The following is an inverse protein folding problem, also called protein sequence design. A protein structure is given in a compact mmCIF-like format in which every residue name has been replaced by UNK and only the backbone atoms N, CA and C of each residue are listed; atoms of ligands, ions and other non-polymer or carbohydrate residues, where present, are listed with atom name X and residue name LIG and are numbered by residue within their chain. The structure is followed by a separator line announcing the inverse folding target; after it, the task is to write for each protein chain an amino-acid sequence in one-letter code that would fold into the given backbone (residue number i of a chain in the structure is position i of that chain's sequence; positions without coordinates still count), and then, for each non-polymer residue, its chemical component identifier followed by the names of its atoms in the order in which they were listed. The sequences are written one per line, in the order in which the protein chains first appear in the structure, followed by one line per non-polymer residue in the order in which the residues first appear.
data_IF_932632428115
#
_entry.id   IF_932632428115
#
_cell.length_a   1.000
_cell.length_b   1.000
_cell.length_c   1.000
_cell.angle_alpha   90.00
_cell.angle_beta   90.00
_cell.angle_gamma   90.00
#
_symmetry.space_group_name_H-M   'P 1'
#
loop_
_entity.id
_entity.type
_entity.pdbx_description
1 polymer ?
#
# COMPACT_ATOMS: atom_id res chain seq x y z
N UNK A 1 58.61 1.99 -10.90
CA UNK A 1 57.53 1.01 -10.88
C UNK A 1 56.98 0.64 -10.16
N UNK A 2 55.34 0.89 -9.94
CA UNK A 2 54.83 1.06 -8.92
C UNK A 2 53.91 -0.26 -8.99
N UNK A 3 54.28 -1.39 -7.67
CA UNK A 3 53.34 -2.36 -7.68
C UNK A 3 52.17 -2.26 -6.86
N UNK A 4 50.93 -2.07 -7.73
CA UNK A 4 49.96 -2.45 -7.03
C UNK A 4 49.16 -3.55 -6.63
N UNK A 5 49.20 -3.90 -5.57
CA UNK A 5 48.42 -5.11 -5.10
C UNK A 5 46.90 -4.78 -4.72
N UNK A 6 46.49 -5.02 -5.80
CA UNK A 6 45.22 -5.54 -5.46
C UNK A 6 44.72 -6.57 -4.52
N UNK A 7 44.09 -5.96 -3.47
CA UNK A 7 43.55 -7.34 -2.81
C UNK A 7 42.09 -7.26 -3.15
N UNK A 8 41.82 -8.33 -3.83
CA UNK A 8 40.46 -9.47 -3.87
C UNK A 8 40.19 -9.76 -2.14
N UNK A 9 39.05 -9.08 -1.62
CA UNK A 9 39.09 -9.45 -0.45
C UNK A 9 37.60 -10.27 -0.55
N UNK A 10 37.76 -11.71 -0.74
CA UNK A 10 36.40 -12.44 -1.16
C UNK A 10 36.41 -13.21 0.19
N UNK A 11 35.50 -12.30 0.88
CA UNK A 11 34.93 -12.13 2.59
C UNK A 11 33.93 -13.55 2.35
N UNK A 12 34.49 -14.65 3.28
CA UNK A 12 33.57 -15.62 3.98
C UNK A 12 32.47 -14.65 3.68
N UNK A 13 31.21 -15.44 3.45
CA UNK A 13 30.02 -14.85 4.49
C UNK A 13 29.70 -14.84 5.83
N UNK A 14 29.75 -13.58 6.71
CA UNK A 14 29.66 -14.50 8.22
C UNK A 14 28.86 -15.41 8.24
N UNK A 15 28.83 -16.36 9.12
CA UNK A 15 28.10 -17.52 9.82
C UNK A 15 26.49 -16.65 9.76
N UNK A 16 26.71 -15.54 10.52
CA UNK A 16 25.06 -14.36 10.83
C UNK A 16 24.41 -14.10 9.49
N UNK A 17 25.30 -13.81 8.20
CA UNK A 17 25.01 -13.78 7.32
C UNK A 17 23.88 -14.66 6.55
N UNK A 18 24.51 -15.80 6.85
CA UNK A 18 23.71 -17.32 6.16
C UNK A 18 22.96 -17.49 6.99
N UNK A 19 22.49 -17.44 8.44
CA UNK A 19 21.17 -17.32 9.22
C UNK A 19 20.47 -16.10 9.25
N UNK A 20 20.72 -15.08 8.86
CA UNK A 20 19.79 -14.05 7.85
C UNK A 20 19.08 -13.84 7.11
N UNK A 21 20.01 -14.76 6.10
CA UNK A 21 19.56 -15.58 4.46
C UNK A 21 18.60 -15.93 4.62
N UNK A 22 18.61 -17.53 5.69
CA UNK A 22 18.12 -18.24 5.59
C UNK A 22 16.51 -17.90 6.62
N UNK A 23 16.44 -16.82 7.34
CA UNK A 23 15.02 -16.41 7.75
C UNK A 23 14.36 -15.80 6.62
N UNK A 24 15.00 -14.85 6.13
CA UNK A 24 13.65 -14.40 4.55
C UNK A 24 13.67 -15.37 3.60
N UNK A 25 14.57 -16.43 3.04
CA UNK A 25 14.46 -17.15 2.19
C UNK A 25 13.33 -18.02 3.02
N UNK A 26 13.14 -18.10 4.33
CA UNK A 26 12.07 -19.10 4.93
C UNK A 26 10.57 -18.48 4.44
N UNK A 27 10.84 -17.12 4.67
CA UNK A 27 9.36 -16.15 4.32
C UNK A 27 8.89 -16.48 3.38
N UNK A 28 9.28 -16.19 2.32
CA UNK A 28 9.18 -16.51 0.46
C UNK A 28 9.24 -18.06 0.56
N UNK A 29 9.87 -18.59 0.82
CA UNK A 29 10.16 -20.23 0.77
C UNK A 29 8.04 -20.63 1.41
N UNK A 30 7.77 -20.26 2.22
CA UNK A 30 6.51 -20.33 3.04
C UNK A 30 5.11 -20.32 2.37
N UNK A 31 5.23 -18.76 1.71
CA UNK A 31 4.13 -18.43 1.12
C UNK A 31 4.31 -19.19 -0.46
N UNK A 32 5.39 -19.65 -0.90
CA UNK A 32 5.38 -20.33 -1.78
C UNK A 32 4.58 -21.36 -1.76
N UNK A 33 5.03 -22.29 -0.07
CA UNK A 33 4.17 -23.44 -0.32
C UNK A 33 2.97 -23.69 0.63
N UNK A 34 2.26 -22.15 0.82
CA UNK A 34 1.08 -22.02 1.73
C UNK A 34 1.05 -22.39 3.44
N UNK A 35 2.62 -22.48 3.61
CA UNK A 35 2.65 -22.66 4.77
C UNK A 35 2.68 -21.91 5.95
N UNK A 36 1.74 -21.55 6.43
CA UNK A 36 1.56 -20.22 7.68
C UNK A 36 2.26 -20.44 8.79
N UNK A 37 2.32 -21.47 10.03
CA UNK A 37 3.30 -22.14 10.42
C UNK A 37 4.83 -21.58 10.40
N UNK A 38 5.54 -22.09 9.01
CA UNK A 38 6.51 -21.58 8.57
C UNK A 38 6.84 -20.80 8.42
N UNK A 39 5.94 -19.72 8.21
CA UNK A 39 5.94 -18.29 7.43
C UNK A 39 6.21 -17.72 9.07
N UNK A 40 5.12 -17.64 9.77
CA UNK A 40 5.32 -17.37 11.26
C UNK A 40 6.57 -17.53 12.16
N UNK A 41 6.82 -18.33 11.53
CA UNK A 41 8.41 -18.79 12.33
C UNK A 41 9.36 -17.69 11.90
N UNK A 42 9.46 -17.32 11.00
CA UNK A 42 10.09 -16.44 10.35
C UNK A 42 10.16 -14.83 11.19
N UNK A 43 8.93 -14.51 11.52
CA UNK A 43 9.12 -13.40 12.39
C UNK A 43 9.31 -13.55 13.97
N UNK A 44 9.68 -12.37 14.61
CA UNK A 44 9.86 -12.59 15.96
C UNK A 44 8.49 -12.30 16.76
N UNK A 45 8.62 -12.84 18.16
CA UNK A 45 7.29 -12.30 18.78
C UNK A 45 6.98 -10.91 19.02
N UNK A 46 7.50 -9.96 19.05
CA UNK A 46 7.95 -8.31 19.09
C UNK A 46 7.73 -7.66 17.64
N UNK A 47 7.75 -8.47 16.73
CA UNK A 47 7.00 -8.14 15.03
C UNK A 47 5.99 -6.83 15.00
N UNK A 48 6.80 -5.51 14.66
CA UNK A 48 5.82 -4.21 14.50
C UNK A 48 5.46 -4.03 12.74
N UNK A 49 4.08 -4.05 12.53
CA UNK A 49 4.12 -3.62 11.49
C UNK A 49 2.90 -2.25 11.54
N UNK A 50 3.56 -1.46 11.18
CA UNK A 50 2.40 0.05 11.33
C UNK A 50 0.86 -0.17 11.17
N UNK A 51 0.48 -1.11 10.24
CA UNK A 51 -0.80 -0.92 9.54
C UNK A 51 -1.55 -2.45 9.95
N UNK A 52 -0.97 -3.50 10.17
CA UNK A 52 -1.41 -4.95 10.61
C UNK A 52 -0.76 -5.07 11.76
N UNK A 53 -1.12 -5.16 12.57
CA UNK A 53 -0.72 -6.28 13.95
C UNK A 53 -0.44 -7.70 13.90
N UNK A 54 0.45 -8.12 14.41
CA UNK A 54 0.69 -9.77 14.11
C UNK A 54 -0.31 -10.25 14.25
N UNK A 55 -1.43 -10.13 15.70
CA UNK A 55 -2.39 -11.44 16.24
C UNK A 55 -3.84 -10.74 15.11
N UNK A 56 -4.00 -9.70 14.79
CA UNK A 56 -4.79 -9.31 13.55
C UNK A 56 -4.79 -10.01 12.27
N UNK A 57 -3.57 -9.83 11.93
CA UNK A 57 -3.30 -9.93 10.38
C UNK A 57 -3.79 -11.93 10.45
N UNK A 58 -3.13 -12.73 11.71
CA UNK A 58 -2.38 -13.99 11.63
C UNK A 58 -3.54 -14.86 10.93
N UNK A 59 -4.83 -14.63 11.00
CA UNK A 59 -6.19 -14.98 10.70
C UNK A 59 -5.99 -15.04 8.84
N UNK A 60 -5.98 -13.99 8.60
CA UNK A 60 -6.07 -13.44 7.16
C UNK A 60 -5.27 -14.03 6.48
N UNK A 61 -3.74 -14.29 7.09
CA UNK A 61 -2.93 -14.77 6.15
C UNK A 61 -2.37 -16.09 6.04
N UNK A 62 -2.85 -16.45 7.15
CA UNK A 62 -3.67 -17.91 7.46
C UNK A 62 -4.47 -19.24 6.38
N UNK A 63 -5.26 -18.01 6.22
CA UNK A 63 -6.62 -18.19 5.39
C UNK A 63 -6.37 -18.50 3.46
N UNK A 64 -4.58 -16.99 3.73
CA UNK A 64 -4.51 -16.84 2.35
C UNK A 64 -3.84 -17.56 2.05
N UNK A 65 -2.47 -18.32 2.25
CA UNK A 65 -1.70 -18.74 2.13
C UNK A 65 -2.69 -20.23 2.02
N UNK A 66 -3.76 -21.10 2.70
CA UNK A 66 -4.37 -22.02 2.12
C UNK A 66 -5.69 -21.96 1.30
N UNK A 67 -5.52 -20.69 0.86
CA UNK A 67 -6.50 -20.30 -0.16
C UNK A 67 -6.46 -21.31 -1.73
N UNK A 68 -7.31 -21.99 -2.46
CA UNK A 68 -6.92 -21.70 -3.22
C UNK A 68 -7.15 -20.86 -4.38
N UNK A 69 -5.63 -21.14 -5.36
CA UNK A 69 -4.90 -19.87 -5.86
C UNK A 69 -3.33 -19.98 -5.28
N UNK A 70 -2.22 -20.89 -5.72
CA UNK A 70 -1.14 -20.69 -5.45
C UNK A 70 -0.22 -19.37 -5.43
N UNK A 71 -0.04 -19.14 -4.23
CA UNK A 71 1.09 -17.91 -4.35
C UNK A 71 2.16 -18.17 -4.73
N UNK A 72 3.22 -17.48 -5.44
CA UNK A 72 4.61 -17.62 -5.87
C UNK A 72 5.35 -16.13 -5.62
N UNK A 73 6.39 -16.36 -4.48
CA UNK A 73 6.96 -15.53 -3.87
C UNK A 73 8.71 -15.60 -4.42
N UNK A 74 8.65 -14.81 -4.94
CA UNK A 74 10.62 -15.02 -5.74
C UNK A 74 11.62 -13.38 -5.40
N UNK A 75 12.57 -13.72 -4.78
CA UNK A 75 13.64 -12.43 -4.75
C UNK A 75 13.85 -12.62 -6.07
N UNK A 76 14.15 -11.52 -6.34
CA UNK A 76 15.38 -10.62 -7.26
C UNK A 76 16.45 -10.16 -7.16
N UNK A 77 16.58 -9.64 -6.13
CA UNK A 77 17.64 -9.29 -5.63
C UNK A 77 17.66 -8.87 -3.69
N UNK A 78 18.56 -8.56 -2.89
CA UNK A 78 19.19 -8.62 -1.97
C UNK A 78 20.73 -8.15 -1.28
N UNK A 79 20.17 -7.05 -0.92
CA UNK A 79 21.42 -6.01 -0.05
C UNK A 79 21.43 -6.12 1.95
N UNK A 80 22.49 -6.49 2.25
CA UNK A 80 22.19 -7.02 4.01
C UNK A 80 23.48 -5.57 4.03
N UNK A 81 22.55 -4.85 5.29
CA UNK A 81 23.64 -4.58 6.45
C UNK A 81 23.39 -5.02 8.14
N UNK A 82 24.57 -4.56 9.02
CA UNK A 82 24.26 -5.36 9.81
C UNK A 82 25.49 -4.75 10.59
N UNK A 83 24.34 -4.35 12.12
CA UNK A 83 25.37 -3.61 13.13
C UNK A 83 25.14 -4.37 14.22
N UNK A 84 25.84 -5.54 15.33
CA UNK A 84 25.66 -6.30 16.56
C UNK A 84 24.52 -7.34 16.31
N UNK A 85 23.55 -7.23 16.98
CA UNK A 85 22.42 -7.82 16.98
C UNK A 85 21.47 -7.38 16.16
N UNK A 86 21.29 -6.06 15.25
CA UNK A 86 20.39 -6.09 14.09
C UNK A 86 20.87 -5.87 12.84
N UNK A 87 20.17 -6.00 11.95
CA UNK A 87 20.21 -5.93 10.20
C UNK A 87 19.07 -5.31 9.88
N UNK A 88 19.40 -5.03 8.70
CA UNK A 88 18.88 -4.18 7.81
C UNK A 88 19.43 -5.08 6.69
N UNK A 89 17.43 -5.50 6.21
CA UNK A 89 17.97 -6.20 4.22
C UNK A 89 16.80 -5.30 4.18
N UNK A 90 17.51 -4.75 2.62
CA UNK A 90 16.54 -4.55 1.36
C UNK A 90 16.67 -5.15 -0.14
N UNK A 91 15.60 -5.76 0.40
CA UNK A 91 14.91 -6.75 -0.57
C UNK A 91 13.75 -6.46 -1.73
N UNK A 92 14.29 -6.90 -3.04
CA UNK A 92 13.11 -6.45 -4.26
C UNK A 92 12.78 -8.16 -4.57
N UNK A 93 11.18 -7.77 -4.54
CA UNK A 93 11.25 -9.41 -4.76
C UNK A 93 9.40 -9.30 -5.71
N UNK A 94 9.38 -10.59 -6.25
CA UNK A 94 7.90 -10.89 -6.86
C UNK A 94 6.77 -11.70 -6.35
N UNK A 95 5.87 -11.28 -5.69
CA UNK A 95 4.72 -12.30 -5.39
C UNK A 95 3.52 -11.86 -6.47
N UNK A 96 3.07 -13.30 -6.59
CA UNK A 96 1.34 -13.44 -8.35
C UNK A 96 1.41 -14.64 -6.96
N UNK A 97 0.13 -14.40 -7.70
CA UNK A 97 -1.28 -15.71 -7.42
C UNK A 97 -2.38 -15.15 -7.39
N UNK A 98 -3.65 -15.29 -6.70
CA UNK A 98 -5.22 -14.30 -6.19
C UNK A 98 -4.99 -13.75 -5.06
N UNK A 99 -4.90 -12.29 -4.96
CA UNK A 99 -5.33 -12.01 -3.83
C UNK A 99 -6.23 -11.01 -4.08
N UNK A 100 -7.14 -10.51 -2.98
CA UNK A 100 -8.23 -9.88 -2.79
C UNK A 100 -9.44 -10.70 -4.20
N UNK A 101 -9.03 -12.02 -4.17
CA UNK A 101 -10.12 -12.57 -4.97
C UNK A 101 -9.67 -12.53 -6.89
N UNK A 102 -8.53 -12.13 -7.46
CA UNK A 102 -8.02 -11.54 -8.34
C UNK A 102 -7.21 -11.91 -8.79
N UNK A 103 -6.54 -12.42 -10.03
CA UNK A 103 -5.05 -12.43 -9.94
C UNK A 103 -4.71 -11.32 -9.83
N UNK A 104 -3.47 -10.93 -9.40
CA UNK A 104 -2.43 -10.34 -9.11
C UNK A 104 -0.50 -10.17 -9.35
N UNK A 105 -0.10 -9.35 -9.54
CA UNK A 105 1.77 -9.67 -9.20
C UNK A 105 1.84 -8.36 -8.77
N UNK A 106 2.63 -8.14 -8.25
CA UNK A 106 3.54 -6.97 -7.46
C UNK A 106 5.34 -7.22 -7.86
N UNK A 107 5.42 -6.10 -7.98
CA UNK A 107 7.18 -6.44 -7.65
C UNK A 107 6.99 -4.95 -6.97
N UNK A 108 7.93 -5.73 -5.46
CA UNK A 108 8.11 -4.82 -4.48
C UNK A 108 9.66 -4.37 -3.74
N UNK A 109 9.54 -3.08 -3.67
CA UNK A 109 11.20 -3.30 -2.59
C UNK A 109 10.54 -3.07 -1.16
N UNK A 110 10.99 -4.32 -0.32
CA UNK A 110 11.15 -3.94 1.08
C UNK A 110 12.66 -3.45 1.91
N UNK A 111 12.41 -2.84 3.02
CA UNK A 111 13.22 -2.62 3.58
C UNK A 111 12.79 -3.41 5.34
N UNK A 112 13.72 -4.76 5.54
CA UNK A 112 13.33 -5.38 6.28
C UNK A 112 14.22 -5.35 7.44
N UNK A 113 13.77 -4.83 8.71
CA UNK A 113 14.55 -5.15 9.84
C UNK A 113 14.87 -6.57 10.44
N UNK A 114 15.50 -6.74 11.03
CA UNK A 114 16.24 -8.10 11.62
C UNK A 114 16.61 -7.99 12.97
N UNK A 115 16.42 -8.95 13.88
CA UNK A 115 17.01 -9.03 15.05
C UNK A 115 17.51 -10.48 15.65
N UNK A 116 18.40 -10.51 16.33
CA UNK A 116 18.94 -11.79 16.65
C UNK A 116 18.26 -12.08 17.95
N UNK A 117 17.95 -13.04 18.32
CA UNK A 117 16.79 -13.83 19.22
C UNK A 117 17.80 -15.36 19.46
N UNK A 118 17.37 -15.97 21.01
CA UNK A 118 17.74 -16.65 21.46
C UNK A 118 17.54 -18.21 20.37
N UNK A 119 16.51 -17.63 19.28
CA UNK A 119 15.77 -18.87 18.07
C UNK A 119 16.88 -18.71 17.08
N UNK A 120 17.89 -17.33 16.97
CA UNK A 120 18.11 -17.21 15.69
C UNK A 120 17.86 -15.96 15.07
N UNK A 121 18.27 -15.06 13.73
CA UNK A 121 17.60 -14.05 13.32
C UNK A 121 16.57 -13.96 13.22
N UNK A 122 15.28 -13.14 13.35
CA UNK A 122 14.24 -13.06 12.93
C UNK A 122 13.85 -11.46 12.21
N UNK A 123 12.62 -11.39 11.75
CA UNK A 123 12.04 -10.44 11.37
C UNK A 123 11.42 -9.51 12.15
N UNK A 124 11.58 -8.22 12.31
CA UNK A 124 11.38 -7.27 13.33
C UNK A 124 10.28 -6.24 12.79
N UNK A 125 10.64 -6.23 11.69
CA UNK A 125 9.90 -4.61 10.98
C UNK A 125 9.98 -5.07 9.40
N UNK A 126 8.44 -4.06 8.76
CA UNK A 126 9.56 -3.81 7.28
C UNK A 126 9.10 -4.84 6.30
N UNK A 127 8.29 -5.83 6.35
CA UNK A 127 7.80 -7.04 5.56
C UNK A 127 6.98 -6.28 5.02
N UNK A 128 7.04 -6.04 3.52
CA UNK A 128 6.08 -5.30 2.53
C UNK A 128 5.04 -6.80 2.15
N UNK A 129 6.06 -8.22 2.00
CA UNK A 129 4.99 -9.56 2.12
C UNK A 129 4.13 -9.94 3.16
N UNK A 130 4.39 -9.37 4.47
CA UNK A 130 3.55 -9.94 5.49
C UNK A 130 2.12 -8.77 5.18
N UNK A 131 2.24 -7.81 4.70
CA UNK A 131 1.14 -6.07 4.91
C UNK A 131 0.41 -6.88 3.26
N UNK A 132 0.88 -7.38 2.23
CA UNK A 132 0.27 -7.93 0.75
C UNK A 132 -0.56 -8.87 1.49
N UNK A 133 0.03 -9.95 2.28
CA UNK A 133 -0.70 -11.37 3.03
C UNK A 133 -1.90 -10.74 3.84
N UNK A 134 -1.69 -9.65 4.39
CA UNK A 134 -2.61 -9.38 5.99
C UNK A 134 -3.47 -8.51 5.54
N UNK A 135 -3.89 -8.30 3.88
CA UNK A 135 -5.09 -7.37 3.56
C UNK A 135 -4.61 -5.78 3.24
N UNK A 136 -3.68 -5.30 2.87
CA UNK A 136 -3.12 -3.97 2.19
C UNK A 136 -3.89 -3.84 1.02
N UNK A 137 -3.87 -4.99 0.53
CA UNK A 137 -4.65 -5.11 -1.34
C UNK A 137 -6.17 -4.41 -1.52
N UNK A 138 -6.46 -5.09 -0.34
CA UNK A 138 -8.05 -4.90 -0.28
C UNK A 138 -8.02 -3.51 0.35
N UNK A 139 -7.95 -3.19 1.20
CA UNK A 139 -7.45 -1.90 1.67
C UNK A 139 -7.27 -0.61 1.04
N UNK A 140 -6.30 -0.76 0.07
CA UNK A 140 -5.96 0.06 -1.19
C UNK A 140 -7.45 -0.16 -2.00
N UNK A 141 -8.07 -1.04 -2.55
CA UNK A 141 -8.87 -1.39 -3.31
C UNK A 141 -10.01 -0.10 -2.51
N UNK A 142 -10.75 -0.26 -1.12
CA UNK A 142 -11.76 0.32 -0.53
C UNK A 142 -11.19 1.38 -1.26
N UNK A 143 -10.09 2.24 -0.66
CA UNK A 143 -9.63 3.65 -0.70
C UNK A 143 -9.96 4.01 -2.20
N UNK A 144 -9.58 3.33 -3.04
CA UNK A 144 -10.04 3.68 -4.81
C UNK A 144 -11.17 3.98 -4.98
N UNK A 145 -12.22 2.55 -4.46
CA UNK A 145 -13.65 2.43 -4.73
C UNK A 145 -14.78 3.84 -4.17
N UNK A 146 -13.39 4.43 -3.03
CA UNK A 146 -14.06 5.56 -2.72
C UNK A 146 -14.23 6.94 -3.64
N UNK A 147 -13.05 6.97 -4.17
CA UNK A 147 -12.42 7.58 -5.27
C UNK A 147 -13.43 7.51 -6.46
N UNK A 148 -13.27 6.27 -6.73
CA UNK A 148 -14.14 6.52 -8.06
C UNK A 148 -15.74 6.33 -8.50
N UNK A 149 -15.94 6.08 -6.75
CA UNK A 149 -17.73 6.95 -6.55
C UNK A 149 -17.56 8.22 -6.95
N UNK A 150 -16.42 9.34 -6.47
CA UNK A 150 -16.84 10.59 -6.56
C UNK A 150 -16.44 10.67 -8.13
N UNK A 151 -15.53 10.08 -8.75
CA UNK A 151 -15.52 9.95 -10.61
C UNK A 151 -16.86 10.20 -10.83
N UNK A 152 -17.47 9.27 -11.00
CA UNK A 152 -18.77 8.72 -11.49
C UNK A 152 -19.95 9.66 -10.68
N UNK A 153 -19.62 10.33 -10.00
CA UNK A 153 -20.87 11.01 -9.25
C UNK A 153 -20.78 12.51 -10.12
N UNK A 154 -18.96 12.92 -10.03
CA UNK A 154 -19.00 14.15 -11.15
C UNK A 154 -19.57 13.92 -12.40
N UNK A 155 -19.07 12.80 -12.94
CA UNK A 155 -19.58 12.88 -14.27
C UNK A 155 -21.38 12.39 -14.48
N UNK A 156 -21.35 11.64 -13.56
CA UNK A 156 -23.47 11.63 -13.51
C UNK A 156 -24.14 12.46 -13.04
N UNK A 157 -23.39 13.66 -12.70
CA UNK A 157 -24.02 15.09 -11.92
C UNK A 157 -24.57 14.57 -11.07
N UNK A 158 -23.92 13.73 -10.12
CA UNK A 158 -25.31 12.93 -9.00
C UNK A 158 -24.83 13.76 -7.26
N UNK A 159 -25.41 14.42 -7.18
CA UNK A 159 -24.71 15.33 -5.94
C UNK A 159 -24.98 14.59 -4.13
N UNK A 160 -26.08 13.71 -4.61
CA UNK A 160 -26.31 12.54 -3.24
C UNK A 160 -25.24 11.89 -3.16
N UNK A 161 -24.74 11.67 -4.70
CA UNK A 161 -23.25 10.54 -4.91
C UNK A 161 -22.27 11.16 -4.36
N UNK A 162 -22.28 12.13 -4.61
CA UNK A 162 -20.95 12.62 -4.48
C UNK A 162 -21.36 13.01 -2.84
N UNK A 163 -21.76 13.66 -2.08
CA UNK A 163 -21.79 14.11 -0.77
C UNK A 163 -21.77 12.63 0.33
N UNK A 164 -22.16 11.74 -0.51
CA UNK A 164 -22.29 9.93 0.41
C UNK A 164 -20.59 9.67 0.11
N UNK A 165 -19.81 10.07 -0.51
CA UNK A 165 -18.18 10.25 -0.02
C UNK A 165 -17.15 10.95 0.67
N UNK A 166 -17.84 12.02 1.13
CA UNK A 166 -17.51 13.57 2.05
C UNK A 166 -18.05 13.23 2.93
N UNK A 167 -17.42 12.83 4.24
CA UNK A 167 -17.33 12.59 5.47
C UNK A 167 -18.22 14.02 6.20
N UNK A 168 -19.36 13.65 6.83
CA UNK A 168 -20.25 14.62 8.05
C UNK A 168 -19.13 15.47 8.35
N UNK A 169 -18.20 15.26 8.42
CA UNK A 169 -17.18 16.31 9.52
C UNK A 169 -16.01 16.85 8.71
N UNK A 170 -16.35 16.56 7.23
CA UNK A 170 -15.54 17.18 6.86
C UNK A 170 -14.95 18.67 7.17
N UNK A 171 -13.39 19.11 7.36
CA UNK A 171 -13.52 20.50 7.79
C UNK A 171 -12.15 21.04 7.00
N UNK A 172 -11.53 21.83 6.12
CA UNK A 172 -10.50 21.92 5.34
C UNK A 172 -10.52 23.84 4.92
N UNK A 173 -9.51 24.12 5.25
CA UNK A 173 -9.32 25.53 5.32
C UNK A 173 -10.42 26.45 6.04
N UNK A 174 -11.42 25.90 6.58
CA UNK A 174 -12.54 26.67 7.12
C UNK A 174 -13.88 26.35 6.59
N UNK A 175 -13.79 25.42 5.24
CA UNK A 175 -15.01 25.05 5.13
C UNK A 175 -15.08 23.45 4.87
N UNK A 176 -16.77 23.50 5.19
CA UNK A 176 -17.44 22.53 5.92
C UNK A 176 -18.31 21.60 5.19
N UNK A 177 -19.09 20.63 5.58
CA UNK A 177 -19.19 19.22 4.24
C UNK A 177 -20.67 20.35 3.40
N UNK A 178 -21.37 21.93 4.20
CA UNK A 178 -22.69 22.20 3.04
C UNK A 178 -21.61 23.09 2.42
N UNK A 179 -20.28 23.97 2.29
CA UNK A 179 -19.76 25.16 1.58
C UNK A 179 -19.35 23.58 0.48
N UNK A 180 -19.00 22.49 0.60
CA UNK A 180 -18.45 21.34 -0.56
C UNK A 180 -19.74 21.02 -1.73
N UNK A 181 -20.78 20.92 -0.52
CA UNK A 181 -21.92 20.64 -1.21
C UNK A 181 -22.47 21.83 -2.47
N UNK A 182 -22.56 23.05 -1.81
CA UNK A 182 -22.62 24.23 -2.31
C UNK A 182 -22.07 24.39 -3.71
N UNK A 183 -20.54 24.28 -3.59
CA UNK A 183 -19.55 24.13 -4.63
C UNK A 183 -19.75 23.63 -5.78
N UNK A 184 -20.11 22.56 -5.75
CA UNK A 184 -20.31 20.59 -6.46
C UNK A 184 -21.40 20.96 -7.19
N UNK A 185 -22.66 22.08 -6.10
CA UNK A 185 -24.00 22.09 -6.83
C UNK A 185 -24.12 23.14 -8.26
N UNK A 186 -22.86 24.10 -7.83
CA UNK A 186 -22.51 25.35 -8.85
C UNK A 186 -21.95 24.54 -9.87
N UNK A 187 -21.04 23.81 -9.70
CA UNK A 187 -20.45 23.01 -10.88
C UNK A 187 -21.50 22.18 -11.87
N UNK A 188 -22.66 21.61 -11.18
CA UNK A 188 -23.23 21.13 -11.38
C UNK A 188 -24.56 21.77 -12.25
N UNK A 189 -24.94 23.33 -12.07
CA UNK A 189 -25.61 23.94 -12.64
C UNK A 189 -25.10 24.74 -13.74
N UNK A 190 -23.64 24.61 -14.02
CA UNK A 190 -23.04 25.30 -14.63
C UNK A 190 -22.30 24.59 -15.85
N UNK A 191 -22.18 23.04 -15.88
CA UNK A 191 -21.76 22.33 -17.09
C UNK A 191 -22.76 21.33 -17.29
N UNK A 192 -23.02 21.15 -18.76
CA UNK A 192 -23.90 20.35 -19.46
C UNK A 192 -23.34 18.67 -19.67
N UNK A 193 -21.87 18.43 -19.68
CA UNK A 193 -21.11 17.50 -19.19
C UNK A 193 -19.75 17.52 -18.38
N UNK A 194 -19.73 17.10 -17.76
CA UNK A 194 -18.25 16.65 -16.97
C UNK A 194 -17.47 15.18 -17.28
N UNK A 195 -16.46 15.32 -17.84
CA UNK A 195 -15.31 14.41 -17.30
C UNK A 195 -14.33 14.38 -16.80
N UNK A 196 -13.78 13.49 -16.08
CA UNK A 196 -12.80 13.31 -15.23
C UNK A 196 -12.34 12.19 -15.39
N UNK A 197 -10.79 12.68 -15.96
CA UNK A 197 -9.43 11.05 -15.76
C UNK A 197 -8.67 11.66 -14.59
N UNK A 198 -8.45 10.50 -13.96
CA UNK A 198 -7.47 10.24 -12.51
C UNK A 198 -6.21 10.27 -13.68
N UNK A 199 -4.54 10.71 -13.24
CA UNK A 199 -3.47 10.23 -13.94
C UNK A 199 -2.82 10.16 -12.14
N UNK A 200 -1.51 9.26 -12.65
CA UNK A 200 -0.92 9.15 -11.52
C UNK A 200 -1.20 9.25 -10.20
N UNK A 201 -2.12 8.79 -9.91
CA UNK A 201 -2.06 8.55 -8.35
C UNK A 201 -1.50 7.90 -7.03
N UNK A 202 -1.13 8.18 -6.48
CA UNK A 202 -0.10 7.77 -4.69
C UNK A 202 -1.37 7.84 -4.32
N UNK A 203 -1.12 6.71 -4.01
CA UNK A 203 -1.92 5.86 -2.04
C UNK A 203 -0.92 5.90 -1.19
N UNK A 204 -1.07 6.94 0.11
CA UNK A 204 -0.23 6.63 1.45
C UNK A 204 -1.42 6.14 2.43
N UNK A 205 -2.10 5.31 3.37
CA UNK A 205 -2.65 5.09 4.42
C UNK A 205 -1.59 4.51 5.45
N UNK A 206 -2.49 4.57 6.72
CA UNK A 206 -2.16 4.77 7.83
C UNK A 206 -3.29 4.37 9.01
N UNK A 207 -3.82 3.27 9.38
CA UNK A 207 -4.85 2.57 9.94
C UNK A 207 -5.59 3.38 9.35
N UNK A 208 -6.46 4.06 9.95
CA UNK A 208 -7.65 4.95 9.74
C UNK A 208 -8.16 6.04 9.03
N UNK A 209 -6.31 6.32 8.34
CA UNK A 209 -6.37 7.58 7.84
C UNK A 209 -5.38 7.31 6.30
N UNK A 210 -5.31 8.27 5.72
CA UNK A 210 -5.09 8.02 4.29
C UNK A 210 -5.05 9.26 3.25
N UNK A 211 -3.94 9.44 2.88
CA UNK A 211 -3.76 10.51 1.79
C UNK A 211 -3.50 10.08 0.53
N UNK A 212 -4.01 10.45 -0.13
CA UNK A 212 -4.56 10.54 -1.75
C UNK A 212 -3.46 11.74 -2.70
N UNK A 213 -2.56 11.88 -3.45
CA UNK A 213 -2.08 12.33 -4.51
C UNK A 213 -2.23 11.83 -5.85
N UNK A 214 -2.82 12.90 -6.52
CA UNK A 214 -2.82 12.51 -8.09
C UNK A 214 -3.13 13.31 -8.99
N UNK A 215 -3.08 13.27 -10.17
CA UNK A 215 -3.25 14.27 -11.27
C UNK A 215 -4.81 14.26 -11.61
N UNK A 216 -5.30 15.09 -12.63
CA UNK A 216 -6.27 14.43 -12.70
C UNK A 216 -6.74 15.75 -14.56
N UNK A 217 -7.33 15.44 -15.42
CA UNK A 217 -8.20 16.05 -16.17
C UNK A 217 -9.45 16.23 -16.49
N UNK A 218 -9.78 17.28 -15.79
CA UNK A 218 -11.38 17.37 -16.40
C UNK A 218 -12.06 18.27 -17.36
N UNK A 219 -12.59 17.48 -18.28
CA UNK A 219 -13.30 17.76 -19.26
C UNK A 219 -14.77 18.14 -19.77
N UNK A 220 -15.02 19.95 -19.52
CA UNK A 220 -16.53 20.10 -19.09
C UNK A 220 -16.51 20.94 -20.30
N UNK A 221 -18.43 20.95 -20.90
CA UNK A 221 -18.94 21.62 -21.49
C UNK A 221 -20.08 22.80 -20.71
N UNK A 222 -19.42 23.69 -21.43
CA UNK A 222 -20.61 24.99 -20.92
C UNK A 222 -20.99 25.78 -22.33
N UNK A 223 -22.42 25.73 -22.81
CA UNK A 223 -23.17 26.11 -23.45
C UNK A 223 -22.66 26.01 -24.68
N UNK A 224 -21.95 24.93 -25.44
CA UNK A 224 -21.49 24.09 -26.58
C UNK A 224 -19.92 24.41 -26.38
N UNK A 225 -19.43 25.38 -25.67
CA UNK A 225 -17.97 25.44 -25.26
C UNK A 225 -17.38 24.22 -24.86
N UNK A 226 -16.22 23.65 -25.32
CA UNK A 226 -15.39 22.83 -24.41
C UNK A 226 -14.07 23.55 -23.59
N UNK A 227 -14.30 23.00 -22.49
CA UNK A 227 -12.84 23.60 -21.11
C UNK A 227 -12.37 22.21 -21.14
N UNK A 228 -11.05 22.05 -20.90
CA UNK A 228 -10.12 21.28 -20.57
C UNK A 228 -9.18 22.36 -19.11
N UNK A 229 -9.39 21.78 -18.18
CA UNK A 229 -8.37 21.50 -16.97
C UNK A 229 -7.83 20.55 -15.96
N UNK A 230 -6.05 20.78 -16.42
CA UNK A 230 -5.24 19.66 -15.97
C UNK A 230 -4.95 20.06 -14.64
N UNK A 231 -4.90 19.63 -13.07
CA UNK A 231 -4.52 19.80 -12.18
C UNK A 231 -3.82 18.76 -11.13
N UNK A 232 -3.12 18.80 -10.21
CA UNK A 232 -3.32 17.88 -8.93
C UNK A 232 -3.88 17.92 -7.86
N UNK A 233 -4.20 17.05 -7.38
CA UNK A 233 -5.28 17.12 -6.01
C UNK A 233 -4.39 16.11 -5.10
N UNK A 234 -4.71 16.64 -3.68
CA UNK A 234 -4.21 15.97 -2.47
C UNK A 234 -5.52 16.03 -1.43
N UNK A 235 -5.91 14.69 -1.51
CA UNK A 235 -7.35 14.34 -0.78
C UNK A 235 -6.54 13.77 0.20
N UNK A 236 -7.54 14.18 1.26
CA UNK A 236 -7.00 13.15 2.94
C UNK A 236 -8.57 12.62 3.27
N UNK A 237 -8.27 11.08 4.03
CA UNK A 237 -9.86 10.41 3.50
C UNK A 237 -9.09 9.46 5.44
N UNK A 238 -10.41 9.61 5.82
CA UNK A 238 -10.79 8.58 7.12
C UNK A 238 -11.65 7.60 6.92
N UNK A 239 -11.29 6.41 7.81
CA UNK A 239 -12.36 5.61 7.46
C UNK A 239 -13.19 6.19 9.19
N UNK A 240 -14.67 5.71 8.63
CA UNK A 240 -15.78 6.17 9.14
C UNK A 240 -16.52 5.17 9.10
N UNK A 241 -17.23 4.24 10.18
CA UNK A 241 -18.44 3.03 10.08
C UNK A 241 -17.88 2.31 9.05
N UNK A 242 -16.73 1.79 8.99
CA UNK A 242 -16.16 1.20 7.82
C UNK A 242 -16.16 1.78 6.60
N UNK A 243 -16.64 2.85 6.07
CA UNK A 243 -16.03 3.33 4.71
C UNK A 243 -14.98 4.04 5.18
N UNK A 244 -14.25 4.54 3.74
CA UNK A 244 -13.51 5.49 3.96
C UNK A 244 -14.35 6.80 2.89
N UNK A 245 -14.31 8.01 3.78
CA UNK A 245 -14.80 9.45 3.63
C UNK A 245 -13.27 10.59 2.78
N UNK A 246 -14.25 11.28 2.20
CA UNK A 246 -13.13 12.30 2.13
C UNK A 246 -13.04 13.34 2.83
N UNK A 247 -12.39 13.57 4.10
CA UNK A 247 -12.11 14.68 5.10
C UNK A 247 -11.10 16.08 4.33
N UNK A 248 -10.84 16.20 3.78
CA UNK A 248 -10.27 17.40 3.29
C UNK A 248 -9.27 17.19 1.66
N UNK A 249 -9.15 18.65 1.17
CA UNK A 249 -8.50 18.67 -0.23
C UNK A 249 -9.75 19.05 -1.22
N UNK A 250 -10.59 19.24 -1.17
CA UNK A 250 -11.92 19.37 -1.76
C UNK A 250 -12.04 20.49 -2.61
#
# INVERSE_FOLDING_TARGET
MAVGSLALIAGCASGDNKEINQALDQELFAVTQGDAAAFFSAFSSGYQDEFFPLDQARPTIADRLQSPGKLSARLIRRSLEREGDQALATEEFYLEGVIAGQPRRFQEVQHVRLKRTPAGWKIAAGSKLYQLLAGRVEEEDRIVRALDQRVQALESRDLSRYMAVVSPHYQDQGRGPEAVRAKVQDIFESFDQIRYRVLDRKLRWDGNQAVIEQGFRLEAELMGEHQTLEDRERLELRREDGQWKITGGL
#
